data_IF_858092811400
#
_entry.id   IF_858092811400
#
_cell.length_a   1.000
_cell.length_b   1.000
_cell.length_c   1.000
_cell.angle_alpha   90.00
_cell.angle_beta   90.00
_cell.angle_gamma   90.00
#
_symmetry.space_group_name_H-M   'P 1'
#
loop_
_entity.id
_entity.type
_entity.pdbx_description
1 polymer ?
#
# COMPACT_ATOMS: atom_id res chain seq x y z
N UNK A 1 11.37 -10.71 -2.16
CA UNK A 1 13.00 -10.98 -1.33
C UNK A 1 13.84 -11.86 -1.76
N UNK A 2 15.10 -11.32 -1.04
CA UNK A 2 16.35 -12.61 -1.76
C UNK A 2 16.30 -12.92 -0.24
N UNK A 3 17.46 -13.95 -0.81
CA UNK A 3 17.93 -14.71 0.59
C UNK A 3 18.78 -13.88 1.68
N UNK A 4 19.24 -12.55 0.64
CA UNK A 4 20.15 -11.43 1.14
C UNK A 4 19.25 -10.59 2.12
N UNK A 5 18.08 -10.91 1.68
CA UNK A 5 16.90 -9.47 2.86
C UNK A 5 15.45 -10.56 2.80
N UNK A 6 15.56 -11.12 4.17
CA UNK A 6 14.10 -11.77 4.32
C UNK A 6 12.92 -10.96 4.17
N UNK A 7 11.92 -11.24 4.25
CA UNK A 7 10.85 -10.75 4.44
C UNK A 7 9.92 -10.53 5.84
N UNK A 8 9.02 -10.32 5.91
CA UNK A 8 8.16 -9.84 7.05
C UNK A 8 7.84 -11.06 7.87
N UNK A 9 7.41 -12.08 7.43
CA UNK A 9 6.84 -13.50 7.70
C UNK A 9 7.58 -14.03 8.81
N UNK A 10 7.51 -13.44 10.50
CA UNK A 10 8.50 -13.60 11.35
C UNK A 10 8.13 -13.29 12.61
N UNK A 11 8.60 -13.43 14.05
CA UNK A 11 8.13 -12.79 14.75
C UNK A 11 9.09 -11.33 14.97
N UNK A 12 9.89 -11.24 14.39
CA UNK A 12 10.63 -10.01 14.21
C UNK A 12 11.67 -10.02 12.84
N UNK A 13 11.87 -9.20 12.60
CA UNK A 13 12.63 -8.38 11.71
C UNK A 13 13.84 -7.28 11.37
N UNK A 14 14.61 -7.53 10.70
CA UNK A 14 15.79 -6.18 10.67
C UNK A 14 14.91 -4.82 9.82
N UNK A 15 14.74 -3.89 10.53
CA UNK A 15 14.75 -2.81 9.13
C UNK A 15 15.58 -1.73 9.34
N UNK A 16 15.42 -1.02 8.53
CA UNK A 16 16.14 0.33 7.98
C UNK A 16 15.28 1.59 8.85
N UNK A 17 15.15 2.13 10.12
CA UNK A 17 14.99 2.91 10.61
C UNK A 17 14.78 4.37 9.72
N UNK A 18 15.22 4.77 8.35
CA UNK A 18 14.52 5.77 7.40
C UNK A 18 13.63 4.99 6.87
N UNK A 19 12.80 3.59 6.85
CA UNK A 19 12.12 3.59 6.44
C UNK A 19 10.52 2.74 6.95
N UNK A 20 10.53 3.32 8.39
CA UNK A 20 9.75 3.16 9.64
C UNK A 20 8.69 4.26 9.42
N UNK A 21 7.79 4.21 9.56
CA UNK A 21 6.56 4.83 9.74
C UNK A 21 5.71 4.69 11.30
N UNK A 22 5.12 5.79 12.16
CA UNK A 22 5.35 5.79 13.25
C UNK A 22 3.62 4.98 13.02
N UNK A 23 2.85 4.00 13.56
CA UNK A 23 1.32 3.86 13.28
C UNK A 23 0.85 4.29 14.41
N UNK A 24 -0.40 4.99 14.98
CA UNK A 24 -0.84 5.57 15.61
C UNK A 24 -1.64 4.70 16.78
N UNK A 25 -1.56 5.04 17.59
CA UNK A 25 -1.44 3.44 19.24
C UNK A 25 -3.24 3.25 19.29
N UNK A 26 -4.16 3.95 18.23
CA UNK A 26 -5.62 3.91 18.13
C UNK A 26 -5.67 3.25 17.23
N UNK A 27 -4.85 2.71 16.15
CA UNK A 27 -5.22 1.96 15.14
C UNK A 27 -4.70 0.71 15.28
N UNK A 28 -5.73 -0.30 14.40
CA UNK A 28 -6.00 -1.71 14.49
C UNK A 28 -4.62 -2.60 13.66
N UNK A 29 -3.72 -3.20 14.36
CA UNK A 29 -2.99 -3.93 13.78
C UNK A 29 -2.85 -4.42 12.11
N UNK A 30 -4.46 -4.68 11.80
CA UNK A 30 -4.57 -5.19 10.56
C UNK A 30 -4.92 -4.42 9.53
N UNK A 31 -5.24 -3.08 10.25
CA UNK A 31 -5.29 -1.91 9.13
C UNK A 31 -4.47 -1.43 8.89
N UNK A 32 -3.28 -1.01 9.95
CA UNK A 32 -2.00 -0.51 9.43
C UNK A 32 -1.44 -1.88 9.13
N UNK A 33 -1.40 -3.18 8.62
CA UNK A 33 -0.90 -4.18 7.50
C UNK A 33 -1.18 -3.95 6.48
N UNK A 34 -1.98 -2.69 5.71
CA UNK A 34 -2.46 -3.05 4.65
C UNK A 34 -1.79 -1.23 4.08
N UNK A 35 -0.78 -1.03 4.63
CA UNK A 35 -0.12 0.19 4.57
C UNK A 35 0.68 -0.01 3.34
N UNK A 36 1.01 -1.06 2.69
CA UNK A 36 2.28 -1.28 1.78
C UNK A 36 0.86 -1.45 0.37
N UNK A 37 -0.03 -2.38 0.45
CA UNK A 37 -1.03 -2.65 -0.73
C UNK A 37 -1.60 -1.38 -1.33
N UNK A 38 -1.86 -0.40 0.29
CA UNK A 38 -2.21 1.08 -0.11
C UNK A 38 -1.35 1.72 -0.70
N UNK A 39 -0.02 2.17 -0.71
CA UNK A 39 1.22 2.74 -1.03
C UNK A 39 1.12 2.44 -2.35
N UNK A 40 1.17 1.23 -2.88
CA UNK A 40 1.13 0.79 -4.47
C UNK A 40 -0.22 1.47 -5.02
N UNK A 41 -1.28 1.25 -4.31
CA UNK A 41 -2.28 2.02 -5.04
C UNK A 41 -2.04 3.58 -5.22
N UNK A 42 -2.10 3.84 -4.53
CA UNK A 42 -1.36 5.33 -4.29
C UNK A 42 -0.86 5.81 -5.11
N UNK A 43 0.24 5.29 -5.60
CA UNK A 43 1.29 5.40 -6.16
C UNK A 43 0.82 5.31 -7.82
N UNK A 44 -0.30 4.23 -8.14
CA UNK A 44 -0.52 3.98 -9.48
C UNK A 44 -1.59 5.08 -9.83
N UNK A 45 -2.00 5.30 -8.86
CA UNK A 45 -3.12 6.41 -9.45
C UNK A 45 -2.17 8.17 -9.17
N UNK A 46 -1.34 8.10 -8.43
CA UNK A 46 -0.63 9.28 -8.39
C UNK A 46 -0.09 9.64 -10.36
N UNK A 47 0.64 8.33 -10.86
CA UNK A 47 1.18 8.27 -12.07
C UNK A 47 0.60 8.39 -13.46
N UNK A 48 -1.13 8.26 -12.58
CA UNK A 48 -1.87 8.09 -13.51
C UNK A 48 -2.46 9.79 -14.53
N UNK A 49 -1.67 10.51 -13.85
CA UNK A 49 -1.88 11.73 -14.02
C UNK A 49 -3.38 12.01 -14.49
N UNK A 50 -4.28 11.66 -14.21
CA UNK A 50 -5.55 12.42 -14.31
C UNK A 50 -6.14 13.52 -14.35
N UNK A 51 -6.78 13.89 -15.21
CA UNK A 51 -7.36 15.08 -15.00
C UNK A 51 -9.17 15.28 -14.87
N UNK A 52 -9.74 16.25 -14.40
CA UNK A 52 -10.52 16.34 -13.63
C UNK A 52 -11.77 15.63 -14.70
N UNK A 53 -12.08 15.18 -16.54
CA UNK A 53 -12.20 15.07 -17.18
C UNK A 53 -12.36 13.15 -17.38
N UNK A 54 -11.32 13.18 -16.84
CA UNK A 54 -11.36 11.47 -17.33
C UNK A 54 -12.17 10.74 -16.41
N UNK A 55 -12.00 9.45 -17.34
CA UNK A 55 -12.71 8.66 -16.23
C UNK A 55 -12.20 7.47 -15.67
N UNK A 56 -12.35 7.08 -14.92
CA UNK A 56 -10.99 6.02 -14.33
C UNK A 56 -11.83 4.37 -14.69
N UNK A 57 -10.87 3.77 -15.31
CA UNK A 57 -11.21 2.11 -15.06
C UNK A 57 -10.31 1.18 -14.60
N UNK A 58 -10.74 0.48 -13.72
CA UNK A 58 -10.33 -0.35 -12.88
C UNK A 58 -10.87 -1.72 -13.11
N UNK A 59 -9.73 -2.74 -14.24
CA UNK A 59 -9.76 -3.97 -14.59
C UNK A 59 -9.73 -4.90 -13.35
N UNK A 60 -10.50 -5.50 -12.65
CA UNK A 60 -10.58 -7.03 -11.45
C UNK A 60 -10.35 -5.92 -10.44
N UNK A 61 -11.39 -6.83 -9.61
CA UNK A 61 -11.48 -6.72 -7.90
C UNK A 61 -10.98 -7.50 -7.32
N UNK A 62 -9.15 -7.45 -7.08
CA UNK A 62 -8.42 -7.92 -5.88
C UNK A 62 -8.45 -7.30 -5.44
N UNK A 63 -7.50 -7.45 -4.38
CA UNK A 63 -6.84 -6.78 -3.43
C UNK A 63 -6.11 -5.14 -3.44
N UNK A 64 -5.38 -5.36 -4.50
CA UNK A 64 -4.66 -4.20 -5.04
C UNK A 64 -5.77 -3.31 -6.03
N UNK A 65 -7.12 -3.86 -6.62
CA UNK A 65 -7.94 -3.28 -7.43
C UNK A 65 -9.03 -2.50 -6.30
N UNK A 66 -9.09 -3.24 -5.46
CA UNK A 66 -10.15 -2.44 -4.26
C UNK A 66 -9.29 -1.24 -3.78
N UNK A 67 -8.02 -1.34 -3.73
CA UNK A 67 -6.94 -0.45 -3.23
C UNK A 67 -7.14 0.82 -3.54
N UNK A 68 -7.03 0.53 -5.26
CA UNK A 68 -6.65 1.83 -6.02
C UNK A 68 -8.25 2.47 -6.31
N UNK A 69 -9.59 1.49 -6.15
CA UNK A 69 -10.81 2.02 -5.75
C UNK A 69 -10.86 2.95 -4.85
N UNK A 70 -10.60 2.62 -3.35
CA UNK A 70 -10.70 3.28 -2.22
C UNK A 70 -9.99 4.59 -2.38
N UNK A 71 -9.02 4.61 -3.52
CA UNK A 71 -7.86 5.60 -3.54
C UNK A 71 -8.28 7.04 -4.56
N UNK A 72 -8.77 6.31 -5.87
CA UNK A 72 -9.21 7.07 -6.47
C UNK A 72 -10.70 8.10 -6.07
N UNK A 73 -10.04 9.22 -6.69
CA UNK A 73 -11.74 9.98 -5.97
C UNK A 73 -11.95 10.52 -7.10
#
# INVERSE_FOLDING_TARGET
>A
ATPETPGGYAERMVLSESLLLEVPDHLPTEQAALTEPLAVAFHAVARAEMGPDDVPLVIGCGPIGLAIIAVLR
#
